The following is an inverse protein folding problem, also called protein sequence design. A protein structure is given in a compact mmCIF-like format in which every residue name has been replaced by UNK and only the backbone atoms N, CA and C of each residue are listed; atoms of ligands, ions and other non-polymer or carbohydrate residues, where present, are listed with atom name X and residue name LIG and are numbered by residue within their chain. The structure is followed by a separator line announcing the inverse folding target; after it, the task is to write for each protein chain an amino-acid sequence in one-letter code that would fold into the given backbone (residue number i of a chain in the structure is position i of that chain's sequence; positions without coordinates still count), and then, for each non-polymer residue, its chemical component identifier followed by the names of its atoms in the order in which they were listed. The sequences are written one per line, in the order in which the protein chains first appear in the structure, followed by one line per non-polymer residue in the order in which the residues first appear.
data_IF_241458171911
#
_entry.id   IF_241458171911
#
_cell.length_a   1.000
_cell.length_b   1.000
_cell.length_c   1.000
_cell.angle_alpha   90.00
_cell.angle_beta   90.00
_cell.angle_gamma   90.00
#
_symmetry.space_group_name_H-M   'P 1'
#
loop_
_entity.id
_entity.type
_entity.pdbx_description
1 polymer ?
#
# COMPACT_ATOMS: atom_id res chain seq x y z
N UNK A 1 -8.32 66.74 -28.51
CA UNK A 1 -8.64 65.42 -28.59
C UNK A 1 -8.19 64.34 -28.33
N UNK A 2 -8.63 63.52 -26.88
CA UNK A 2 -9.05 62.50 -26.28
C UNK A 2 -9.25 61.63 -28.16
N UNK A 3 -8.44 60.36 -27.12
CA UNK A 3 -8.34 59.38 -25.97
C UNK A 3 -8.00 58.16 -26.44
N UNK A 4 -7.52 57.45 -24.62
CA UNK A 4 -7.38 56.18 -24.75
C UNK A 4 -5.86 55.17 -25.52
N UNK A 5 -5.17 55.22 -24.82
CA UNK A 5 -4.33 54.03 -24.55
C UNK A 5 -5.10 52.54 -24.20
N UNK A 6 -4.91 51.77 -25.02
CA UNK A 6 -5.88 50.10 -24.63
C UNK A 6 -4.86 49.38 -24.60
N UNK A 7 -4.03 48.79 -23.65
CA UNK A 7 -3.41 47.86 -23.65
C UNK A 7 -3.88 46.54 -23.43
N UNK A 8 -3.76 45.35 -24.68
CA UNK A 8 -4.21 44.92 -24.60
C UNK A 8 -4.07 43.42 -23.65
N UNK A 9 -4.52 43.18 -22.68
CA UNK A 9 -3.95 42.27 -21.19
C UNK A 9 -4.22 41.07 -22.13
N UNK A 10 -3.05 39.88 -22.26
CA UNK A 10 -3.17 38.78 -22.66
C UNK A 10 -3.59 37.53 -21.48
N UNK A 11 -4.76 37.03 -21.40
CA UNK A 11 -5.59 36.31 -20.89
C UNK A 11 -4.97 34.58 -20.84
N UNK A 12 -3.79 34.51 -20.35
CA UNK A 12 -3.68 33.44 -20.54
C UNK A 12 -4.51 32.05 -19.17
N UNK A 13 -5.41 31.69 -19.82
CA UNK A 13 -6.40 30.20 -19.10
C UNK A 13 -4.80 29.46 -18.39
N UNK A 14 -5.08 29.72 -17.60
CA UNK A 14 -4.45 28.02 -16.46
C UNK A 14 -5.18 27.16 -16.25
N UNK A 15 -4.67 26.24 -17.50
CA UNK A 15 -5.37 24.87 -16.22
C UNK A 15 -5.22 24.66 -15.50
N UNK A 16 -5.65 24.49 -14.36
CA UNK A 16 -4.93 23.44 -13.18
C UNK A 16 -5.11 21.91 -13.82
N UNK A 17 -3.44 21.96 -13.51
CA UNK A 17 -3.42 20.04 -14.01
C UNK A 17 -3.65 19.72 -12.70
N UNK A 18 -4.67 18.94 -12.47
CA UNK A 18 -4.92 18.01 -11.24
C UNK A 18 -4.15 17.04 -11.26
N UNK A 19 -3.38 17.33 -10.83
CA UNK A 19 -1.62 16.45 -10.59
C UNK A 19 -2.41 15.37 -9.71
N UNK A 20 -3.14 14.09 -10.39
CA UNK A 20 -3.20 12.58 -10.02
C UNK A 20 -1.73 12.35 -8.86
N UNK A 21 -2.87 12.83 -7.83
CA UNK A 21 -1.86 12.04 -6.43
C UNK A 21 -1.57 10.51 -6.38
N UNK A 22 -0.63 10.16 -7.29
CA UNK A 22 -0.02 8.52 -7.27
C UNK A 22 -0.01 8.07 -5.71
N UNK A 23 -1.26 7.56 -5.66
CA UNK A 23 -1.09 6.92 -3.86
C UNK A 23 0.36 6.50 -3.27
N UNK A 24 0.89 6.71 -2.70
CA UNK A 24 2.46 6.27 -2.26
C UNK A 24 2.32 4.76 -2.16
N UNK A 25 3.50 4.21 -2.93
CA UNK A 25 3.53 3.19 -2.90
C UNK A 25 3.24 2.11 -1.55
N UNK A 26 2.69 1.13 -1.13
CA UNK A 26 2.44 0.44 -0.32
C UNK A 26 3.57 0.43 0.44
N UNK A 27 3.80 1.16 1.52
CA UNK A 27 5.36 1.13 2.25
C UNK A 27 5.90 0.02 3.22
N UNK A 28 4.67 -0.96 3.29
CA UNK A 28 4.74 -2.17 4.18
C UNK A 28 4.95 -3.66 2.92
N UNK A 29 5.96 -4.44 3.73
CA UNK A 29 5.93 -5.57 2.60
C UNK A 29 5.87 -6.82 3.96
N UNK A 30 4.88 -7.77 3.38
CA UNK A 30 5.16 -9.03 3.94
C UNK A 30 6.97 -10.08 3.67
N UNK A 31 7.48 -10.68 4.42
CA UNK A 31 8.44 -11.31 4.23
C UNK A 31 8.21 -12.90 4.53
N UNK A 32 8.64 -13.78 4.05
CA UNK A 32 7.88 -14.95 3.83
C UNK A 32 9.50 -15.58 4.55
N UNK A 33 8.65 -16.26 6.02
CA UNK A 33 9.97 -17.15 6.42
C UNK A 33 10.12 -18.58 5.95
N UNK A 34 9.21 -18.99 5.49
CA UNK A 34 8.98 -20.16 5.13
C UNK A 34 8.40 -19.96 3.43
N UNK A 35 8.49 -21.06 2.70
CA UNK A 35 8.20 -21.16 1.20
C UNK A 35 6.26 -21.26 1.28
N UNK A 36 5.82 -20.56 0.83
CA UNK A 36 4.41 -20.26 1.06
C UNK A 36 3.56 -20.43 -0.47
N UNK A 37 2.44 -20.91 -0.08
CA UNK A 37 1.21 -20.61 -1.30
C UNK A 37 0.27 -19.01 -1.24
N UNK A 38 0.13 -18.32 -2.12
CA UNK A 38 -0.64 -17.19 -1.50
C UNK A 38 -2.05 -18.00 -2.21
N UNK A 39 -3.36 -17.50 -1.27
CA UNK A 39 -4.77 -17.74 -2.65
C UNK A 39 -4.95 -17.60 -3.64
N UNK A 40 -4.05 -16.94 -4.89
CA UNK A 40 -3.99 -17.45 -6.11
C UNK A 40 -3.15 -18.62 -6.38
N UNK A 41 -2.53 -19.75 -5.48
CA UNK A 41 -1.44 -20.62 -5.52
C UNK A 41 -0.36 -20.70 -6.30
N UNK A 42 0.15 -19.12 -5.95
CA UNK A 42 1.77 -18.18 -6.94
C UNK A 42 2.63 -18.96 -5.65
N UNK A 43 3.78 -19.69 -5.57
CA UNK A 43 4.37 -20.39 -4.73
C UNK A 43 5.49 -18.70 -4.16
N UNK A 44 6.16 -18.48 -3.26
CA UNK A 44 6.56 -17.50 -2.66
C UNK A 44 8.03 -18.52 -1.48
N UNK A 45 8.76 -18.18 -2.04
CA UNK A 45 9.93 -18.77 -1.59
C UNK A 45 10.26 -18.09 -0.15
N UNK A 46 11.12 -18.75 0.57
CA UNK A 46 11.46 -17.92 1.94
C UNK A 46 12.59 -16.76 1.68
N UNK A 47 11.91 -15.58 2.40
CA UNK A 47 13.40 -14.74 2.02
C UNK A 47 12.83 -13.91 1.17
N UNK A 48 11.85 -13.91 -0.04
CA UNK A 48 10.97 -13.31 -0.57
C UNK A 48 10.19 -11.88 0.04
N UNK A 49 10.10 -10.86 -0.84
CA UNK A 49 9.25 -9.92 0.08
C UNK A 49 8.01 -9.51 -0.87
N UNK A 50 6.95 -9.24 -0.34
CA UNK A 50 5.96 -9.13 -1.31
C UNK A 50 5.20 -7.55 -0.51
N UNK A 51 5.20 -6.64 -1.86
CA UNK A 51 4.43 -5.28 -0.57
C UNK A 51 2.79 -5.80 -0.59
N UNK A 52 2.34 -5.27 0.46
CA UNK A 52 1.50 -5.59 0.85
C UNK A 52 0.08 -4.11 2.08
N UNK A 53 -1.14 -3.83 1.98
CA UNK A 53 -1.91 -2.57 2.44
C UNK A 53 -2.79 -3.06 3.22
N UNK A 54 -3.07 -4.49 3.22
CA UNK A 54 -4.25 -5.05 3.70
C UNK A 54 -3.58 -6.11 4.74
N UNK A 55 -4.01 -6.29 6.27
CA UNK A 55 -4.15 -7.18 6.84
C UNK A 55 -5.84 -7.91 7.04
N UNK A 56 -5.83 -9.31 7.00
CA UNK A 56 -7.20 -10.10 6.86
C UNK A 56 -7.24 -10.77 8.29
N UNK A 57 -8.25 -10.83 9.20
CA UNK A 57 -8.57 -12.23 9.79
C UNK A 57 -8.95 -13.21 9.48
N UNK A 58 -8.04 -14.49 9.71
CA UNK A 58 -9.33 -15.47 8.48
C UNK A 58 -9.17 -16.40 9.96
N UNK A 59 -9.55 -17.81 9.53
CA UNK A 59 -10.23 -18.93 10.40
C UNK A 59 -8.43 -19.21 10.43
N UNK A 60 -7.63 -19.18 10.11
CA UNK A 60 -6.61 -19.96 10.01
C UNK A 60 -4.86 -19.28 10.67
N UNK A 61 -5.44 -17.99 11.08
CA UNK A 61 -4.98 -17.10 12.04
C UNK A 61 -4.19 -15.76 11.70
N UNK A 62 -4.81 -15.47 10.11
CA UNK A 62 -4.72 -14.02 9.30
C UNK A 62 -3.73 -14.37 8.57
N UNK A 63 -3.84 -13.38 7.25
CA UNK A 63 -3.29 -13.04 6.13
C UNK A 63 -2.85 -11.33 5.76
N UNK A 64 -1.59 -11.46 4.53
CA UNK A 64 -1.61 -10.36 4.46
C UNK A 64 -1.96 -10.14 3.20
N UNK A 65 -2.51 -9.06 2.36
CA UNK A 65 -3.02 -9.13 0.92
C UNK A 65 -1.94 -7.68 0.60
N UNK A 66 -1.70 -7.95 -0.49
CA UNK A 66 -1.78 -6.51 -1.97
C UNK A 66 -3.40 -5.93 -2.38
N UNK A 67 -2.74 -5.07 -2.34
CA UNK A 67 -4.38 -4.16 -2.90
C UNK A 67 -5.19 -4.65 -4.04
N UNK A 68 -5.96 -5.25 -3.41
CA UNK A 68 -6.71 -6.01 -5.19
C UNK A 68 -6.24 -7.32 -4.92
N UNK A 69 -5.29 -7.75 -4.59
CA UNK A 69 -4.85 -9.13 -5.13
C UNK A 69 -4.63 -9.84 -4.76
N UNK A 70 -3.11 -10.80 -4.14
CA UNK A 70 -2.94 -12.19 -3.62
C UNK A 70 -2.99 -11.92 -2.06
N UNK A 71 -3.26 -13.14 -1.15
CA UNK A 71 -3.18 -12.91 -0.15
C UNK A 71 -2.10 -13.94 0.32
N UNK A 72 -1.06 -13.35 0.94
CA UNK A 72 -0.13 -14.47 2.16
C UNK A 72 -0.42 -15.13 3.07
N UNK A 73 -0.71 -15.97 3.68
CA UNK A 73 -1.04 -16.99 5.12
C UNK A 73 -0.05 -16.20 6.12
N UNK A 74 -0.24 -15.53 7.12
CA UNK A 74 0.68 -15.19 8.05
C UNK A 74 1.04 -16.62 8.65
N UNK A 75 0.33 -17.78 8.73
CA UNK A 75 0.85 -19.63 9.49
C UNK A 75 0.55 -20.34 8.57
N UNK A 76 1.52 -21.46 8.56
CA UNK A 76 1.26 -22.54 7.62
C UNK A 76 1.59 -23.64 8.40
N UNK A 77 0.46 -24.77 8.59
CA UNK A 77 0.25 -25.78 9.58
C UNK A 77 0.43 -25.40 11.32
N UNK A 78 0.43 -24.01 11.52
CA UNK A 78 -0.07 -23.34 12.65
C UNK A 78 1.33 -22.88 13.28
N UNK A 79 2.81 -22.69 12.12
CA UNK A 79 4.07 -21.78 12.71
C UNK A 79 3.93 -20.70 11.71
N UNK A 80 4.28 -19.85 12.12
CA UNK A 80 4.40 -18.31 11.19
C UNK A 80 5.37 -18.74 10.14
N UNK A 81 5.14 -18.13 8.95
CA UNK A 81 5.21 -18.39 7.76
C UNK A 81 5.63 -17.11 6.93
N UNK A 82 5.19 -15.84 7.45
CA UNK A 82 4.89 -14.58 7.28
C UNK A 82 4.81 -14.01 8.16
N UNK A 83 5.69 -12.87 7.94
CA UNK A 83 5.70 -11.58 8.39
C UNK A 83 6.17 -10.43 7.98
N UNK A 84 5.11 -9.45 8.20
CA UNK A 84 5.32 -7.94 8.60
C UNK A 84 6.30 -7.26 8.79
N UNK A 85 7.12 -6.76 8.01
CA UNK A 85 8.31 -6.07 8.17
C UNK A 85 8.03 -3.97 7.84
N UNK A 86 8.54 -3.38 9.05
CA UNK A 86 8.04 -1.98 9.27
C UNK A 86 6.68 -1.29 9.33
N UNK A 87 6.03 -2.98 9.52
CA UNK A 87 4.44 -2.10 9.61
C UNK A 87 3.78 -2.40 10.67
N UNK A 88 2.58 -2.02 11.38
CA UNK A 88 1.62 -2.32 12.02
C UNK A 88 0.46 -2.57 11.68
N UNK A 89 -1.09 -3.39 12.21
CA UNK A 89 -1.96 -2.99 11.70
C UNK A 89 -2.72 -2.32 12.29
N UNK A 90 -3.26 -1.31 11.41
CA UNK A 90 -4.17 0.06 11.47
C UNK A 90 -5.62 -0.24 11.59
N UNK A 91 -6.03 0.81 11.24
CA UNK A 91 -7.51 0.61 11.44
C UNK A 91 -8.58 -0.48 10.82
N UNK A 92 -9.50 -0.75 10.81
CA UNK A 92 -10.33 -1.81 10.85
C UNK A 92 -11.10 -0.93 9.18
N UNK A 93 -11.11 -1.71 7.98
CA UNK A 93 -12.01 -0.99 6.85
C UNK A 93 -12.84 -2.20 6.60
N UNK A 94 -13.60 -2.59 7.34
CA UNK A 94 -14.57 -3.47 7.20
C UNK A 94 -14.67 -4.76 6.81
N UNK A 95 -15.48 -6.14 7.12
CA UNK A 95 -15.14 -7.46 6.67
C UNK A 95 -14.23 -8.22 7.47
N UNK A 96 -13.26 -7.82 8.63
CA UNK A 96 -12.10 -8.46 8.88
C UNK A 96 -10.55 -7.78 8.76
N UNK A 97 -11.25 -6.97 7.56
CA UNK A 97 -10.01 -6.41 6.99
C UNK A 97 -9.55 -5.26 7.55
N UNK A 98 -8.01 -4.72 7.79
CA UNK A 98 -7.81 -3.95 8.26
C UNK A 98 -6.58 -3.32 7.61
N UNK A 99 -6.26 -1.76 7.73
CA UNK A 99 -5.32 -1.06 6.68
C UNK A 99 -4.31 -1.38 7.66
N UNK A 100 -3.12 -1.52 6.80
CA UNK A 100 -1.85 -1.81 7.00
C UNK A 100 -1.23 -0.17 7.20
N UNK A 101 -0.24 0.42 8.43
CA UNK A 101 0.49 1.38 8.22
C UNK A 101 1.96 1.59 8.38
N UNK A 102 2.67 2.03 7.71
CA UNK A 102 3.99 1.84 7.82
C UNK A 102 4.57 2.55 8.96
N UNK A 103 5.16 1.77 9.68
CA UNK A 103 6.00 2.66 10.87
C UNK A 103 7.11 3.57 10.53
N UNK A 104 7.15 4.95 11.22
CA UNK A 104 7.98 6.08 10.52
C UNK A 104 9.46 5.69 10.83
N UNK A 105 10.00 5.45 9.53
CA UNK A 105 11.68 4.65 9.09
C UNK A 105 12.35 6.40 10.18
N UNK A 106 13.15 5.70 11.31
CA UNK A 106 14.35 6.32 11.89
C UNK A 106 15.21 7.16 10.84
N UNK A 107 14.93 7.93 10.19
CA UNK A 107 15.78 8.45 9.47
C UNK A 107 17.17 8.62 10.24
N UNK A 108 18.19 7.67 10.24
CA UNK A 108 19.32 7.74 10.87
C UNK A 108 20.15 8.85 9.71
N UNK A 109 20.62 9.99 9.98
CA UNK A 109 21.11 10.56 9.58
C UNK A 109 22.18 10.17 9.49
#
# INVERSE_FOLDING_TARGET
MRNTLLATIIALAAVPALASARAPAPDCHAVMLATVKDDMQNTWNKGQTLPVDIARDTPSGGAFCTHGGSCLPRKVAGKEAVRLTDCKIGPSIGDGDYRLVALPRSHKH
#
